data_IF_815664040150
#
_entry.id   IF_815664040150
#
_cell.length_a   1.000
_cell.length_b   1.000
_cell.length_c   1.000
_cell.angle_alpha   90.00
_cell.angle_beta   90.00
_cell.angle_gamma   90.00
#
_symmetry.space_group_name_H-M   'P 1'
#
loop_
_entity.id
_entity.type
_entity.pdbx_description
1 polymer ?
#
# COMPACT_ATOMS: atom_id res chain seq x y z
N UNK A 1 9.55 -6.19 -11.42
CA UNK A 1 9.41 -7.82 -11.65
C UNK A 1 9.13 -8.01 -10.28
N UNK A 2 9.28 -7.89 -8.88
CA UNK A 2 8.91 -8.65 -7.69
C UNK A 2 7.50 -8.85 -8.11
N UNK A 3 6.32 -8.22 -8.75
CA UNK A 3 5.03 -8.75 -8.33
C UNK A 3 4.66 -9.86 -9.95
N UNK A 4 5.29 -9.54 -11.11
CA UNK A 4 4.95 -10.23 -12.49
C UNK A 4 5.94 -11.69 -11.33
N UNK A 5 7.56 -11.60 -11.10
CA UNK A 5 7.82 -13.11 -10.66
C UNK A 5 6.63 -13.41 -9.66
N UNK A 6 6.15 -13.10 -8.77
CA UNK A 6 5.01 -13.99 -7.37
C UNK A 6 3.91 -14.30 -8.44
N UNK A 7 3.27 -13.56 -9.34
CA UNK A 7 2.19 -13.81 -9.92
C UNK A 7 2.35 -15.11 -10.69
N UNK A 8 3.20 -14.97 -11.71
CA UNK A 8 3.82 -16.16 -12.58
C UNK A 8 4.57 -17.53 -11.82
N UNK A 9 4.83 -17.23 -10.86
CA UNK A 9 5.36 -18.33 -10.26
C UNK A 9 4.16 -19.02 -9.20
N UNK A 10 3.17 -18.19 -9.03
CA UNK A 10 1.64 -18.70 -8.19
C UNK A 10 0.76 -19.04 -9.49
N UNK A 11 0.60 -18.51 -10.68
CA UNK A 11 -0.12 -19.24 -11.69
C UNK A 11 -1.18 -18.26 -12.16
N UNK A 12 -1.28 -17.01 -11.09
CA UNK A 12 -1.87 -15.68 -11.47
C UNK A 12 -1.96 -14.75 -12.92
N UNK A 13 -3.26 -15.06 -13.40
CA UNK A 13 -3.10 -14.29 -14.40
C UNK A 13 -3.24 -12.91 -14.53
N UNK A 14 -2.52 -12.08 -14.79
CA UNK A 14 -2.29 -10.54 -14.83
C UNK A 14 -2.09 -9.82 -16.49
N UNK A 15 -2.40 -8.74 -16.44
CA UNK A 15 -2.16 -7.53 -17.19
C UNK A 15 -1.71 -6.36 -16.89
N UNK A 16 -0.49 -6.36 -17.69
CA UNK A 16 -0.13 -4.94 -17.69
C UNK A 16 0.34 -3.79 -18.49
N UNK A 17 -0.62 -3.30 -19.24
CA UNK A 17 -0.88 -2.99 -19.90
C UNK A 17 0.19 -2.77 -21.45
N UNK A 18 0.85 -4.59 -21.52
CA UNK A 18 0.90 -4.39 -23.10
C UNK A 18 0.12 -6.38 -23.43
N UNK A 19 0.36 -5.75 -24.79
CA UNK A 19 -0.45 -6.71 -25.54
C UNK A 19 0.37 -7.37 -26.73
N UNK A 20 0.63 -8.80 -26.91
CA UNK A 20 0.88 -9.30 -28.36
C UNK A 20 1.70 -10.40 -27.40
N UNK A 21 2.18 -11.63 -28.33
CA UNK A 21 3.45 -12.42 -27.39
C UNK A 21 4.67 -12.59 -27.87
N UNK A 22 4.70 -11.94 -29.32
CA UNK A 22 6.37 -12.05 -29.63
C UNK A 22 7.28 -10.78 -29.04
N UNK A 23 6.58 -9.57 -29.44
CA UNK A 23 6.86 -8.45 -28.96
C UNK A 23 5.93 -7.43 -28.55
N UNK A 24 5.65 -7.96 -27.27
CA UNK A 24 4.57 -7.40 -26.66
C UNK A 24 4.48 -5.18 -26.80
N UNK A 25 3.84 -4.72 -27.11
CA UNK A 25 3.33 -3.49 -27.17
C UNK A 25 2.31 -2.88 -26.13
N UNK A 26 2.74 -1.88 -25.46
CA UNK A 26 1.89 -1.01 -24.26
C UNK A 26 0.29 -0.46 -25.67
N UNK A 27 -0.73 -1.15 -24.81
CA UNK A 27 -1.76 -0.57 -25.23
C UNK A 27 -2.90 0.23 -24.40
N UNK A 28 -2.46 1.43 -24.66
CA UNK A 28 -3.42 2.48 -24.00
C UNK A 28 -4.42 2.58 -23.91
N UNK A 29 -5.15 2.09 -24.85
CA UNK A 29 -7.17 1.90 -24.85
C UNK A 29 -7.40 1.12 -24.41
N UNK A 30 -6.98 -0.29 -24.17
CA UNK A 30 -6.99 -1.14 -23.07
C UNK A 30 -6.04 -1.18 -21.91
N UNK A 31 -6.02 -0.03 -21.64
CA UNK A 31 -5.51 0.48 -20.38
C UNK A 31 -6.75 1.38 -19.42
N UNK A 32 -7.02 1.80 -20.21
CA UNK A 32 -8.82 2.71 -20.23
C UNK A 32 -9.95 2.17 -19.79
N UNK A 33 -9.94 1.19 -20.27
CA UNK A 33 -11.09 0.54 -20.23
C UNK A 33 -11.29 -0.37 -19.12
N UNK A 34 -12.33 -0.53 -18.44
CA UNK A 34 -12.97 -0.91 -17.11
C UNK A 34 -13.42 -2.44 -16.98
N UNK A 35 -13.74 -2.39 -17.98
CA UNK A 35 -14.24 -3.65 -18.48
C UNK A 35 -13.27 -5.10 -18.72
N UNK A 36 -13.57 -6.06 -17.49
CA UNK A 36 -12.61 -6.48 -17.66
C UNK A 36 -13.00 -7.86 -16.92
N UNK A 37 -12.45 -9.18 -17.22
CA UNK A 37 -11.80 -10.44 -16.30
C UNK A 37 -11.89 -10.10 -14.99
N UNK A 38 -12.71 -10.70 -14.19
CA UNK A 38 -12.63 -10.71 -12.84
C UNK A 38 -11.90 -11.31 -11.84
N UNK A 39 -11.29 -12.53 -12.68
CA UNK A 39 -9.74 -13.81 -12.68
C UNK A 39 -8.80 -12.65 -12.62
N UNK A 40 -8.96 -11.81 -13.54
CA UNK A 40 -7.37 -11.26 -14.17
C UNK A 40 -6.94 -10.49 -13.24
N UNK A 41 -5.88 -10.15 -12.72
CA UNK A 41 -4.69 -9.54 -11.78
C UNK A 41 -4.36 -7.90 -12.53
N UNK A 42 -5.16 -6.90 -12.71
CA UNK A 42 -4.31 -5.63 -12.77
C UNK A 42 -3.13 -5.17 -12.52
N UNK A 43 -2.03 -4.82 -12.74
CA UNK A 43 -0.39 -4.53 -12.74
C UNK A 43 -0.44 -3.12 -13.25
N UNK A 44 -0.54 -2.28 -12.63
CA UNK A 44 -0.55 -0.56 -12.95
C UNK A 44 1.32 -0.04 -12.57
N UNK A 45 2.12 0.03 -13.56
CA UNK A 45 3.47 0.22 -13.28
C UNK A 45 3.87 1.84 -13.41
N UNK A 46 2.83 2.74 -12.93
CA UNK A 46 2.83 4.41 -12.83
C UNK A 46 4.27 5.23 -12.97
N UNK A 47 5.04 4.14 -12.20
CA UNK A 47 6.48 4.76 -12.34
C UNK A 47 7.63 4.07 -14.05
N UNK A 48 6.78 3.41 -14.46
CA UNK A 48 7.47 2.57 -15.66
C UNK A 48 7.94 1.31 -14.76
N UNK A 49 8.60 0.32 -15.81
CA UNK A 49 9.38 -0.84 -15.38
C UNK A 49 10.55 -0.91 -16.07
N UNK A 50 11.52 -1.97 -15.32
CA UNK A 50 12.28 -2.40 -16.32
C UNK A 50 12.13 -2.90 -17.09
N UNK A 51 12.52 -2.96 -18.43
CA UNK A 51 12.54 -3.74 -20.07
C UNK A 51 11.09 -3.11 -20.57
N UNK A 52 11.14 -1.53 -20.42
CA UNK A 52 10.41 -0.68 -21.55
C UNK A 52 10.82 -0.34 -22.17
N UNK A 53 10.90 -0.24 -23.00
CA UNK A 53 11.43 0.43 -24.78
C UNK A 53 11.09 1.22 -25.43
N UNK A 54 11.73 2.40 -25.96
CA UNK A 54 11.04 3.05 -26.54
C UNK A 54 11.58 2.96 -27.95
N UNK A 55 10.15 2.00 -29.23
CA UNK A 55 10.62 1.63 -30.60
C UNK A 55 10.66 3.16 -31.68
N UNK A 56 12.13 3.52 -31.89
CA UNK A 56 11.70 4.53 -32.64
C UNK A 56 11.06 4.72 -34.19
N UNK A 57 11.52 3.19 -34.69
CA UNK A 57 11.07 2.88 -36.38
C UNK A 57 9.22 3.34 -35.84
N UNK A 58 9.14 2.37 -34.91
CA UNK A 58 7.09 2.07 -34.94
C UNK A 58 6.61 3.12 -34.04
N UNK A 59 7.53 3.96 -33.43
CA UNK A 59 6.66 5.40 -32.56
C UNK A 59 6.44 4.72 -31.47
N UNK A 60 6.19 3.35 -30.77
CA UNK A 60 5.66 2.48 -29.60
C UNK A 60 6.38 2.03 -28.43
N UNK A 61 6.04 2.00 -27.35
CA UNK A 61 6.93 1.71 -26.45
C UNK A 61 6.33 0.07 -26.44
N UNK A 62 7.48 -0.45 -26.30
CA UNK A 62 7.79 -2.32 -26.39
C UNK A 62 8.17 -2.91 -25.08
N UNK A 63 7.57 -4.12 -25.10
CA UNK A 63 8.34 -5.13 -23.29
C UNK A 63 9.64 -5.74 -24.25
N UNK A 64 10.90 -5.75 -23.69
CA UNK A 64 11.96 -6.39 -24.19
C UNK A 64 12.99 -6.90 -22.96
N UNK A 65 14.08 -7.56 -22.84
CA UNK A 65 15.05 -7.76 -21.63
C UNK A 65 15.63 -6.45 -21.25
N UNK A 66 15.42 -6.44 -20.11
CA UNK A 66 15.93 -4.97 -19.34
C UNK A 66 17.28 -4.71 -19.93
N UNK A 67 17.85 -3.09 -20.28
CA UNK A 67 18.62 -3.31 -20.53
C UNK A 67 19.14 -1.51 -20.18
N UNK A 68 20.28 -0.84 -20.44
CA UNK A 68 20.72 0.42 -20.16
C UNK A 68 19.71 1.29 -20.59
N UNK A 69 18.75 1.09 -21.14
CA UNK A 69 17.58 2.35 -22.04
C UNK A 69 16.43 1.63 -21.70
N UNK A 70 15.95 1.55 -20.59
CA UNK A 70 15.07 1.20 -19.55
C UNK A 70 14.25 2.45 -19.66
N UNK A 71 13.24 2.79 -19.78
CA UNK A 71 11.99 3.11 -19.51
C UNK A 71 11.52 3.58 -18.10
N UNK A 72 12.09 4.08 -17.64
CA UNK A 72 12.00 4.61 -15.93
C UNK A 72 11.49 6.35 -15.50
N UNK A 73 10.59 6.34 -14.80
CA UNK A 73 10.75 7.61 -14.26
C UNK A 73 10.99 7.27 -12.80
N UNK A 74 11.57 8.30 -12.44
CA UNK A 74 12.16 8.30 -10.35
C UNK A 74 11.52 9.58 -10.18
N UNK A 75 10.90 9.29 -9.06
CA UNK A 75 10.04 10.05 -8.28
C UNK A 75 11.02 11.68 -7.89
N UNK A 76 11.09 12.16 -9.04
CA UNK A 76 11.35 13.50 -8.78
C UNK A 76 11.22 14.77 -9.95
N UNK A 77 11.48 16.06 -9.27
CA UNK A 77 10.41 17.06 -9.92
C UNK A 77 11.54 17.45 -11.51
N UNK A 78 12.73 17.12 -11.73
CA UNK A 78 13.43 17.09 -12.60
C UNK A 78 13.05 16.72 -14.26
N UNK A 79 11.73 15.46 -13.79
CA UNK A 79 11.40 14.82 -14.98
C UNK A 79 10.18 14.63 -15.75
N UNK A 80 9.49 15.99 -15.35
CA UNK A 80 8.35 16.24 -15.32
C UNK A 80 8.20 16.44 -16.97
N UNK A 81 8.73 16.45 -18.09
CA UNK A 81 8.55 16.42 -19.44
C UNK A 81 8.26 15.12 -19.83
N UNK A 82 8.60 14.32 -19.16
CA UNK A 82 8.48 13.01 -19.26
C UNK A 82 7.01 12.14 -18.80
N UNK A 83 6.56 12.68 -17.67
CA UNK A 83 5.81 12.00 -17.10
C UNK A 83 4.02 12.27 -18.02
N UNK A 84 4.57 13.04 -19.04
CA UNK A 84 3.16 13.38 -19.92
C UNK A 84 3.22 12.97 -20.91
N UNK A 85 4.44 11.89 -21.33
CA UNK A 85 4.12 11.13 -22.30
C UNK A 85 3.72 9.41 -22.06
N UNK A 86 3.39 9.44 -23.16
CA UNK A 86 2.88 7.55 -22.61
C UNK A 86 3.92 7.05 -22.54
N UNK A 87 3.41 5.62 -21.39
CA UNK A 87 2.31 5.31 -21.47
C UNK A 87 1.91 5.39 -19.68
N UNK A 88 2.84 7.08 -19.10
CA UNK A 88 2.54 7.41 -18.13
C UNK A 88 1.59 8.29 -17.72
N UNK A 89 1.17 8.81 -18.81
CA UNK A 89 -0.03 9.59 -18.69
C UNK A 89 -1.56 8.56 -18.57
N UNK A 90 -1.30 7.67 -19.58
CA UNK A 90 -2.53 6.53 -19.31
C UNK A 90 -3.03 6.11 -18.32
N UNK A 91 -1.24 5.66 -17.35
CA UNK A 91 -1.33 5.13 -16.22
C UNK A 91 -1.66 5.83 -15.08
N UNK A 92 -1.10 7.19 -14.98
CA UNK A 92 -1.75 8.33 -14.37
C UNK A 92 -3.27 8.41 -14.35
N UNK A 93 -3.85 8.18 -15.35
CA UNK A 93 -5.32 8.94 -15.34
C UNK A 93 -6.06 7.68 -15.32
N UNK A 94 -5.55 6.25 -15.55
CA UNK A 94 -6.32 4.94 -14.79
C UNK A 94 -6.50 4.78 -13.42
N UNK A 95 -5.18 5.42 -12.60
CA UNK A 95 -5.24 5.78 -11.50
C UNK A 95 -6.60 6.48 -10.80
N UNK A 96 -6.57 7.86 -11.43
CA UNK A 96 -7.52 8.97 -11.26
C UNK A 96 -8.64 8.19 -11.12
N UNK A 97 -9.40 7.48 -12.65
CA UNK A 97 -10.36 7.40 -12.97
C UNK A 97 -11.02 6.03 -11.88
N UNK A 98 -10.13 4.94 -11.56
CA UNK A 98 -10.17 3.91 -10.66
C UNK A 98 -11.00 4.57 -9.33
N UNK A 99 -10.29 5.84 -8.80
CA UNK A 99 -10.65 6.09 -7.47
C UNK A 99 -11.79 6.86 -7.86
N UNK A 100 -12.36 7.12 -8.72
CA UNK A 100 -13.37 7.87 -9.39
C UNK A 100 -14.69 7.17 -9.29
N UNK A 101 -14.62 5.55 -9.09
CA UNK A 101 -15.63 4.78 -8.91
C UNK A 101 -16.14 4.78 -8.13
N UNK A 102 -17.57 4.29 -7.73
CA UNK A 102 -18.56 4.15 -6.73
C UNK A 102 -17.61 3.34 -5.74
N UNK A 103 -17.99 3.23 -4.90
CA UNK A 103 -17.05 1.89 -3.73
C UNK A 103 -15.65 1.51 -4.08
N UNK A 104 -15.06 2.79 -4.01
CA UNK A 104 -13.53 2.18 -4.48
C UNK A 104 -13.22 1.85 -3.23
N UNK A 105 -12.42 1.17 -3.02
CA UNK A 105 -11.24 1.28 -1.47
C UNK A 105 -10.08 1.40 -2.71
N UNK A 106 -8.97 2.12 -1.60
CA UNK A 106 -7.48 2.14 -2.12
C UNK A 106 -7.00 2.00 -0.88
N UNK A 107 -5.93 0.71 -0.63
CA UNK A 107 -5.23 0.40 0.12
C UNK A 107 -3.73 0.55 -0.35
N UNK A 108 -3.13 1.37 0.42
CA UNK A 108 -1.87 2.21 0.26
C UNK A 108 -0.80 1.52 0.87
N UNK A 109 0.11 0.85 0.95
CA UNK A 109 1.56 0.27 1.83
C UNK A 109 2.89 0.42 1.25
N UNK A 110 3.93 1.01 1.63
CA UNK A 110 5.41 1.28 1.16
C UNK A 110 5.25 2.78 0.23
N UNK A 111 4.31 3.02 0.35
CA UNK A 111 4.35 4.35 -0.27
C UNK A 111 4.67 5.78 0.79
N UNK A 112 5.85 6.67 0.46
CA UNK A 112 6.17 7.56 1.47
C UNK A 112 5.63 8.87 1.19
N UNK A 113 4.59 9.11 0.28
CA UNK A 113 4.00 10.39 -0.25
C UNK A 113 4.91 11.54 -0.77
N UNK A 114 6.20 11.09 -1.09
CA UNK A 114 6.78 11.85 -1.47
C UNK A 114 6.70 12.00 -2.86
N UNK A 115 6.10 11.77 -4.04
CA UNK A 115 5.85 12.12 -5.17
C UNK A 115 4.54 12.71 -5.44
N UNK A 116 4.57 14.16 -5.03
CA UNK A 116 3.31 15.40 -5.42
C UNK A 116 2.76 15.14 -6.28
N UNK A 117 3.11 14.81 -7.37
CA UNK A 117 1.96 14.17 -8.33
C UNK A 117 0.95 13.31 -8.50
N UNK A 118 1.41 12.36 -7.79
CA UNK A 118 0.60 11.14 -7.39
C UNK A 118 -0.04 11.19 -6.32
N UNK A 119 -0.09 12.10 -5.26
CA UNK A 119 -0.85 12.95 -3.96
C UNK A 119 -2.03 13.84 -4.71
N UNK A 120 -1.33 14.99 -5.61
CA UNK A 120 -2.49 15.90 -6.27
C UNK A 120 -3.19 15.07 -7.50
N UNK A 121 -3.16 13.32 -7.73
CA UNK A 121 -4.05 13.54 -8.02
C UNK A 121 -4.93 12.14 -7.48
N UNK A 122 -4.87 11.58 -6.47
CA UNK A 122 -5.20 10.89 -5.34
C UNK A 122 -6.07 12.18 -4.64
N UNK A 123 -5.47 13.28 -4.32
CA UNK A 123 -7.08 13.95 -3.93
C UNK A 123 -7.37 14.54 -4.13
N UNK A 124 -7.10 14.94 -5.90
CA UNK A 124 -7.73 15.39 -6.82
C UNK A 124 -9.18 14.81 -7.19
N UNK A 125 -8.96 13.01 -7.81
CA UNK A 125 -9.92 12.09 -7.66
C UNK A 125 -10.72 12.48 -6.57
N UNK A 126 -10.55 11.71 -5.09
CA UNK A 126 -10.95 12.20 -3.79
C UNK A 126 -11.99 13.19 -3.81
N UNK A 127 -11.85 14.45 -4.10
CA UNK A 127 -12.53 15.30 -4.51
C UNK A 127 -13.91 15.55 -5.12
N UNK A 128 -13.71 15.20 -6.04
CA UNK A 128 -15.13 14.50 -6.87
C UNK A 128 -15.53 13.25 -6.11
N UNK A 129 -15.27 12.49 -6.13
CA UNK A 129 -16.40 11.01 -5.99
C UNK A 129 -16.47 11.06 -3.91
N UNK A 130 -17.86 11.00 -3.39
CA UNK A 130 -18.15 11.20 -2.20
C UNK A 130 -17.88 9.63 -1.83
N UNK A 131 -17.84 8.51 -1.99
CA UNK A 131 -18.28 7.29 -1.88
C UNK A 131 -16.47 6.02 -1.89
N UNK A 132 -15.74 6.95 -2.26
CA UNK A 132 -14.55 6.48 -2.39
C UNK A 132 -13.44 6.37 -0.71
N UNK A 133 -12.63 5.76 -0.52
CA UNK A 133 -11.75 5.66 0.35
C UNK A 133 -10.50 5.13 0.41
N UNK A 134 -9.58 5.87 1.45
CA UNK A 134 -8.24 5.31 1.12
C UNK A 134 -7.93 5.12 2.26
N UNK A 135 -7.07 3.99 2.49
CA UNK A 135 -6.53 3.82 4.06
C UNK A 135 -5.13 2.93 3.43
N UNK A 136 -4.54 4.14 4.38
CA UNK A 136 -2.89 4.26 4.05
C UNK A 136 -1.93 3.89 5.66
N UNK A 137 -1.46 2.64 4.84
CA UNK A 137 -0.69 2.05 6.18
C UNK A 137 1.06 2.35 5.87
N UNK A 138 1.05 3.49 6.85
CA UNK A 138 2.48 4.39 6.44
C UNK A 138 3.36 3.97 8.25
N UNK A 139 4.42 3.19 6.76
CA UNK A 139 5.60 2.87 7.73
C UNK A 139 6.15 4.06 8.39
N UNK A 140 6.22 4.05 10.07
CA UNK A 140 6.92 5.74 10.42
C UNK A 140 7.91 5.11 11.52
N UNK A 141 8.49 3.55 11.98
CA UNK A 141 9.26 3.38 12.66
C UNK A 141 10.84 3.30 12.29
N UNK A 142 11.22 4.43 12.86
CA UNK A 142 12.84 5.10 12.81
C UNK A 142 13.52 3.79 14.30
N UNK A 143 14.62 3.68 13.79
CA UNK A 143 15.39 3.57 14.92
C UNK A 143 16.26 4.39 15.94
N UNK A 144 16.43 4.56 16.80
CA UNK A 144 17.25 5.79 17.22
C UNK A 144 18.85 5.01 17.74
N UNK A 145 19.71 5.93 18.30
CA UNK A 145 20.71 5.54 18.66
C UNK A 145 21.34 4.10 19.33
N UNK A 146 20.34 3.90 20.56
CA UNK A 146 20.08 3.45 21.10
C UNK A 146 18.94 1.81 20.73
N UNK A 147 19.12 1.72 19.54
CA UNK A 147 18.06 0.84 18.82
C UNK A 147 16.54 0.39 19.49
N UNK A 148 16.08 1.02 19.96
CA UNK A 148 14.86 1.58 20.44
C UNK A 148 14.15 1.80 18.72
N UNK A 149 12.44 1.58 19.16
CA UNK A 149 11.72 1.84 18.12
C UNK A 149 11.01 3.46 18.25
N UNK A 150 10.95 3.87 17.58
CA UNK A 150 10.23 5.29 17.71
C UNK A 150 9.19 5.92 16.92
N UNK A 151 7.98 5.70 16.25
CA UNK A 151 6.97 6.21 15.80
C UNK A 151 7.10 7.77 15.64
N UNK A 152 7.33 8.07 13.78
CA UNK A 152 7.91 9.69 13.59
C UNK A 152 6.55 10.08 13.09
N UNK A 153 5.37 9.53 12.70
CA UNK A 153 4.12 10.73 12.35
C UNK A 153 3.82 11.20 13.68
N UNK A 154 3.72 12.87 12.92
CA UNK A 154 2.95 13.96 13.88
C UNK A 154 2.22 14.29 12.72
N UNK A 155 1.19 15.19 13.49
CA UNK A 155 0.52 16.05 13.10
C UNK A 155 0.90 17.04 12.45
N UNK A 156 2.49 17.04 11.87
CA UNK A 156 3.29 18.64 10.88
C UNK A 156 3.64 17.50 9.77
N UNK A 157 3.10 15.80 9.98
CA UNK A 157 3.91 15.38 8.79
C UNK A 157 3.42 15.55 7.26
N UNK A 158 3.52 15.74 6.33
CA UNK A 158 2.64 15.89 5.07
C UNK A 158 1.67 15.12 4.96
N UNK A 159 2.03 14.00 4.77
CA UNK A 159 0.98 13.00 4.58
C UNK A 159 -0.16 12.84 5.79
N UNK A 160 -0.06 13.35 7.16
CA UNK A 160 -0.88 13.74 8.06
C UNK A 160 -1.73 15.01 8.16
N UNK A 161 -1.10 16.04 7.22
CA UNK A 161 -2.03 16.86 7.04
C UNK A 161 -3.07 16.65 5.37
N UNK A 162 -2.35 16.34 4.90
CA UNK A 162 -3.47 15.47 3.88
C UNK A 162 -4.58 14.59 4.07
N UNK A 163 -4.47 13.69 5.26
CA UNK A 163 -5.37 13.15 6.06
C UNK A 163 -6.33 14.29 7.24
N UNK A 164 -5.97 14.98 7.58
CA UNK A 164 -6.85 15.71 8.21
C UNK A 164 -7.21 16.85 7.60
N UNK A 165 -6.87 17.03 6.34
CA UNK A 165 -7.93 17.87 5.66
C UNK A 165 -9.02 16.94 4.77
N UNK A 166 -8.87 15.75 4.42
CA UNK A 166 -9.90 14.55 4.22
C UNK A 166 -10.56 13.69 4.89
N UNK A 167 -11.41 13.38 5.26
CA UNK A 167 -11.99 12.39 6.06
C UNK A 167 -12.08 11.41 5.56
N UNK A 168 -12.05 11.31 4.07
CA UNK A 168 -11.69 10.03 3.20
C UNK A 168 -10.67 8.99 3.47
N UNK A 169 -9.53 9.84 3.62
CA UNK A 169 -7.96 9.25 3.76
C UNK A 169 -8.09 8.88 5.79
N UNK A 170 -8.04 7.63 5.41
CA UNK A 170 -7.31 6.86 6.75
C UNK A 170 -5.87 6.66 6.75
N UNK A 171 -4.99 7.25 7.72
CA UNK A 171 -3.75 7.02 7.50
C UNK A 171 -3.20 6.13 9.20
N UNK A 172 -2.94 5.02 9.00
CA UNK A 172 -2.82 4.13 10.26
C UNK A 172 -0.79 4.10 9.78
N UNK A 173 -0.21 4.82 11.14
CA UNK A 173 0.86 4.44 11.38
C UNK A 173 0.97 3.53 12.87
N UNK A 174 2.46 3.31 13.16
CA UNK A 174 2.57 2.44 14.22
C UNK A 174 1.81 2.49 15.58
N UNK A 175 1.72 4.22 16.24
CA UNK A 175 1.55 4.38 17.68
C UNK A 175 0.57 5.52 17.34
N UNK A 176 0.03 5.87 16.04
CA UNK A 176 -0.88 6.97 16.15
C UNK A 176 -2.26 6.69 14.77
N UNK A 177 -2.84 7.32 14.20
CA UNK A 177 -3.45 7.52 13.06
C UNK A 177 -4.10 8.98 13.38
N UNK A 178 -4.77 8.78 11.61
CA UNK A 178 -5.50 9.83 11.31
C UNK A 178 -6.72 9.12 10.69
N UNK A 179 -7.73 9.37 11.61
CA UNK A 179 -8.98 8.74 11.20
C UNK A 179 -10.33 9.85 11.20
N UNK A 180 -11.67 9.51 10.05
CA UNK A 180 -12.52 10.81 9.77
C UNK A 180 -11.73 12.34 9.86
N UNK A 181 -10.60 12.51 9.66
CA UNK A 181 -9.79 14.11 10.00
C UNK A 181 -9.51 14.25 11.83
N UNK A 182 -9.08 13.21 11.99
CA UNK A 182 -8.75 13.22 13.66
C UNK A 182 -7.52 12.29 14.09
N UNK A 183 -6.56 13.16 14.75
CA UNK A 183 -5.39 12.43 14.81
C UNK A 183 -5.69 11.91 16.40
N UNK A 184 -5.01 10.54 16.60
CA UNK A 184 -5.10 10.11 18.32
C UNK A 184 -4.05 9.21 18.34
N UNK A 185 -3.79 8.79 19.19
CA UNK A 185 -2.96 7.40 19.30
C UNK A 185 -3.59 6.22 19.63
N UNK A 186 -2.74 5.03 18.97
CA UNK A 186 -3.60 3.52 19.35
C UNK A 186 -4.09 3.47 21.14
N UNK A 187 -5.23 2.74 21.41
CA UNK A 187 -4.99 2.54 23.30
C UNK A 187 -6.24 1.46 23.12
N UNK A 188 -6.04 0.60 23.55
CA UNK A 188 -7.19 -0.66 23.29
C UNK A 188 -8.25 -0.11 25.07
N UNK A 189 -9.67 -0.53 24.79
CA UNK A 189 -10.57 0.11 25.91
C UNK A 189 -10.37 -0.47 26.67
N UNK A 190 -10.21 -2.09 26.84
CA UNK A 190 -10.23 -3.06 27.67
C UNK A 190 -8.93 -3.66 27.75
N UNK A 191 -8.74 -4.69 28.43
CA UNK A 191 -7.64 -5.58 28.75
C UNK A 191 -8.05 -6.97 27.86
N UNK A 192 -6.83 -7.38 26.80
CA UNK A 192 -7.93 -8.36 26.71
C UNK A 192 -8.07 -9.73 27.02
N UNK A 193 -8.72 -10.94 27.08
CA UNK A 193 -8.50 -11.92 28.07
C UNK A 193 -7.91 -12.77 27.00
N UNK A 194 -7.53 -14.22 27.47
CA UNK A 194 -6.06 -14.90 26.68
C UNK A 194 -7.20 -15.32 25.10
N UNK A 195 -8.41 -15.23 24.71
CA UNK A 195 -9.14 -15.52 23.78
C UNK A 195 -8.79 -14.78 22.87
N UNK A 196 -9.00 -13.36 22.88
CA UNK A 196 -9.07 -12.04 22.74
C UNK A 196 -7.54 -11.84 22.34
N UNK A 197 -6.46 -11.92 22.89
CA UNK A 197 -4.94 -11.83 23.05
C UNK A 197 -4.59 -12.34 21.56
N UNK A 198 -4.53 -13.46 20.80
CA UNK A 198 -4.61 -14.55 20.08
C UNK A 198 -4.65 -13.62 18.62
N UNK A 199 -6.57 -13.12 18.55
CA UNK A 199 -6.25 -12.18 17.68
C UNK A 199 -5.98 -10.95 17.57
N UNK A 200 -5.81 -10.56 18.63
CA UNK A 200 -5.21 -8.78 18.80
C UNK A 200 -3.35 -8.76 18.56
N UNK A 201 -3.37 -9.79 19.28
CA UNK A 201 -1.63 -9.98 18.49
C UNK A 201 -1.50 -10.09 16.82
N UNK A 202 -2.21 -10.46 16.49
CA UNK A 202 -2.30 -10.67 14.58
C UNK A 202 -2.15 -9.30 13.84
N UNK A 203 -2.47 -8.22 14.86
CA UNK A 203 -2.37 -6.38 14.27
C UNK A 203 -2.09 -5.71 14.88
N UNK A 204 -2.21 -6.19 16.50
CA UNK A 204 -1.14 -5.01 17.56
C UNK A 204 -0.14 -5.66 18.62
N UNK A 205 0.21 -5.11 18.56
CA UNK A 205 1.43 -5.62 19.42
C UNK A 205 1.56 -4.66 21.27
N UNK A 206 0.95 -5.33 22.17
CA UNK A 206 0.63 -4.43 23.47
C UNK A 206 2.34 -3.86 24.00
N UNK A 207 2.64 -2.51 24.49
CA UNK A 207 3.38 -2.12 24.80
C UNK A 207 3.93 -2.96 26.66
N UNK A 208 5.22 -3.68 26.62
CA UNK A 208 5.32 -4.52 27.61
C UNK A 208 5.06 -3.35 29.52
N UNK A 209 4.75 -3.63 30.18
CA UNK A 209 4.84 -2.83 31.47
C UNK A 209 6.42 -2.40 32.09
N UNK A 210 6.59 -0.78 31.66
CA UNK A 210 8.10 -0.35 31.71
C UNK A 210 7.83 1.17 32.59
N UNK A 211 8.46 0.73 33.90
CA UNK A 211 8.39 1.87 34.44
C UNK A 211 9.48 1.93 35.45
N UNK A 212 10.49 3.31 35.01
CA UNK A 212 12.42 2.96 35.23
C UNK A 212 12.07 3.27 36.83
N UNK A 213 11.41 3.65 37.68
CA UNK A 213 11.39 4.26 39.11
C UNK A 213 11.11 2.63 39.89
N UNK A 214 10.91 1.93 38.83
CA UNK A 214 10.70 0.41 39.91
C UNK A 214 12.10 -0.01 40.38
N UNK A 215 12.38 -0.63 41.85
CA UNK A 215 13.35 -1.11 42.32
C UNK A 215 13.13 -2.57 41.92
N UNK A 216 14.65 -2.56 41.82
CA UNK A 216 14.69 -4.12 41.06
C UNK A 216 14.62 -5.37 42.47
N UNK A 217 13.26 -6.32 42.20
CA UNK A 217 13.19 -7.19 43.39
C UNK A 217 12.04 -6.60 44.26
N UNK A 218 11.53 -6.54 43.86
CA UNK A 218 9.86 -5.99 44.51
C UNK A 218 8.69 -6.37 43.53
N UNK A 219 7.52 -7.28 44.10
CA UNK A 219 6.75 -7.31 43.85
C UNK A 219 5.78 -6.42 43.29
N UNK A 220 5.74 -5.86 41.86
CA UNK A 220 5.45 -4.56 41.25
C UNK A 220 4.05 -4.91 40.52
N UNK A 221 3.17 -4.09 41.10
CA UNK A 221 1.83 -4.45 40.24
C UNK A 221 1.66 -3.82 38.91
N UNK A 222 1.90 -4.58 38.33
CA UNK A 222 1.57 -3.82 36.72
C UNK A 222 0.70 -3.38 36.35
N UNK A 223 0.86 -1.97 36.17
CA UNK A 223 -0.65 -1.23 35.50
C UNK A 223 -0.60 -1.14 33.88
N UNK A 224 -1.71 -1.70 33.24
CA UNK A 224 -1.89 -1.93 32.17
C UNK A 224 -2.28 -1.03 31.56
N UNK A 225 -1.73 -0.42 30.49
CA UNK A 225 -2.03 1.12 29.51
C UNK A 225 -2.81 0.99 28.61
N UNK A 226 -2.95 -0.35 27.82
CA UNK A 226 -3.51 -0.45 26.72
C UNK A 226 -2.87 0.49 25.54
N UNK A 227 -1.38 0.64 25.57
CA UNK A 227 -0.82 1.11 24.51
C UNK A 227 -0.43 0.30 24.12
N UNK A 228 0.75 0.15 22.63
CA UNK A 228 1.05 -0.38 21.69
C UNK A 228 1.30 -0.13 20.27
N UNK A 229 1.46 -0.81 19.63
CA UNK A 229 2.17 -0.69 17.82
C UNK A 229 1.20 -1.85 17.35
N UNK A 230 0.46 -1.04 16.18
CA UNK A 230 -0.11 -1.28 14.80
C UNK A 230 0.73 -2.09 14.20
N UNK A 231 0.79 -3.10 13.96
CA UNK A 231 2.07 -3.84 12.99
C UNK A 231 1.41 -4.31 11.50
N UNK A 232 0.44 -3.65 11.46
CA UNK A 232 -0.21 -3.96 10.04
C UNK A 232 0.53 -3.18 9.06
N UNK A 233 1.31 -2.06 9.46
CA UNK A 233 1.95 -1.33 8.84
C UNK A 233 3.33 -1.93 8.09
N UNK A 234 3.91 -3.07 8.84
CA UNK A 234 4.39 -3.80 8.40
C UNK A 234 3.54 -5.00 7.02
N UNK A 235 4.74 -4.69 5.72
CA UNK A 235 3.64 -5.28 4.29
C UNK A 235 3.59 -7.19 5.02
N UNK A 236 4.98 -7.40 5.97
CA UNK A 236 4.93 -9.05 5.72
C UNK A 236 3.66 -9.17 7.12
N UNK A 237 3.36 -8.14 7.77
CA UNK A 237 2.31 -8.57 8.79
C UNK A 237 1.12 -8.88 8.64
N UNK A 238 0.70 -7.60 7.65
CA UNK A 238 -0.19 -7.53 6.78
C UNK A 238 -0.94 -8.83 5.71
N UNK A 239 0.26 -9.36 5.45
CA UNK A 239 -0.09 -10.07 4.37
C UNK A 239 -0.02 -11.73 5.35
N UNK A 240 0.55 -11.63 6.25
CA UNK A 240 0.17 -13.10 7.54
C UNK A 240 -1.37 -12.47 8.19
N UNK A 241 -1.71 -11.60 8.62
CA UNK A 241 -3.31 -10.71 8.70
C UNK A 241 -4.16 -11.11 7.94
N UNK A 242 -4.18 -10.88 6.78
CA UNK A 242 -4.88 -11.46 5.34
C UNK A 242 -4.94 -12.86 5.73
N UNK A 243 -3.80 -13.49 4.88
CA UNK A 243 -3.88 -15.08 4.84
C UNK A 243 -5.01 -15.56 6.33
N UNK A 244 -4.68 -15.15 7.51
CA UNK A 244 -5.32 -15.74 8.80
C UNK A 244 -7.36 -15.47 8.49
N UNK A 245 -7.29 -14.03 7.93
CA UNK A 245 -8.88 -13.58 7.54
C UNK A 245 -9.91 -14.74 6.41
N UNK A 246 -8.41 -14.95 4.90
CA UNK A 246 -8.78 -15.80 4.03
C UNK A 246 -9.06 -17.07 4.71
N UNK A 247 -10.70 -17.84 4.92
CA UNK A 247 -10.79 -18.73 5.30
C UNK A 247 -9.98 -19.75 4.74
N UNK A 248 -8.81 -21.24 5.08
CA UNK A 248 -9.24 -21.79 4.15
C UNK A 248 -10.02 -22.15 3.38
N UNK A 249 -10.61 -22.08 1.89
CA UNK A 249 -10.89 -22.71 1.20
C UNK A 249 -11.11 -24.53 1.98
N UNK A 250 -12.04 -24.84 2.76
CA UNK A 250 -12.21 -26.54 2.14
C UNK A 250 -12.60 -26.07 0.80
N UNK A 251 -11.40 -26.82 -0.29
CA UNK A 251 -10.82 -27.44 -1.54
C UNK A 251 -10.46 -29.54 -0.75
N UNK A 252 -11.47 -29.93 0.21
CA UNK A 252 -11.18 -30.87 -0.34
C UNK A 252 -11.66 -31.37 -1.91
N UNK A 253 -10.54 -31.37 -2.73
CA UNK A 253 -10.52 -31.84 -4.08
C UNK A 253 -10.59 -33.45 -3.68
N UNK A 254 -11.45 -33.90 -4.20
CA UNK A 254 -12.12 -35.09 -4.05
C UNK A 254 -11.28 -36.21 -4.30
N UNK A 255 -10.82 -37.03 -3.03
CA UNK A 255 -10.53 -38.29 -3.32
C UNK A 255 -11.45 -38.56 -4.34
N UNK A 256 -10.96 -39.22 -5.37
CA UNK A 256 -11.70 -39.85 -6.78
C UNK A 256 -10.57 -41.34 -6.64
N UNK A 257 -11.13 -42.14 -6.28
CA UNK A 257 -10.77 -43.55 -6.27
C UNK A 257 -10.86 -44.01 -7.55
#
# INVERSE_FOLDING_TARGET
YLFEIGLEHNCIPYYDGFTGSYQPFFNGESVDDMSYLTTQTKLWKIHGSLGWHYDEDLKRIIRKDSNSEDMLIYPSTLKYDQSRKQPYTALGDRLTNFIKQDDTVLIVCGYSFGDEHINERITTALSSNHFSHIYVLYYDLQKDENNSKTGTLTTDSPIAKIALANSKISLFSSRSAVIGGVFGYWKLKREPNKDDSLNIDLYYDEDAYSNIDDEKGTEIEQKWTGEGELVLIDFTRFVQFLKNMVFPNNTEAGKHE
#
